data_IF_881727240359
#
_entry.id   IF_881727240359
#
_cell.length_a   1.000
_cell.length_b   1.000
_cell.length_c   1.000
_cell.angle_alpha   90.00
_cell.angle_beta   90.00
_cell.angle_gamma   90.00
#
_symmetry.space_group_name_H-M   'P 1'
#
loop_
_entity.id
_entity.type
_entity.pdbx_description
1 polymer ?
#
# COMPACT_ATOMS: atom_id res chain seq x y z
N UNK A 1 8.59 4.47 -10.31
CA UNK A 1 7.56 4.92 -10.10
C UNK A 1 7.45 5.67 -8.96
N UNK A 2 6.67 7.03 -8.62
CA UNK A 2 7.02 8.03 -7.49
C UNK A 2 5.74 8.11 -6.44
N UNK A 3 4.78 7.03 -7.25
CA UNK A 3 3.73 7.07 -6.73
C UNK A 3 3.23 7.10 -4.99
N UNK A 4 3.85 6.11 -4.31
CA UNK A 4 3.85 6.17 -3.60
C UNK A 4 4.85 6.73 -2.53
N UNK A 5 5.76 7.99 -2.81
CA UNK A 5 7.01 8.85 -2.43
C UNK A 5 6.28 9.98 -1.52
N UNK A 6 5.20 10.06 -2.50
CA UNK A 6 4.16 11.47 -1.70
C UNK A 6 3.43 10.82 -0.48
N UNK A 7 3.51 9.88 -0.25
CA UNK A 7 2.74 9.23 1.15
C UNK A 7 2.86 10.89 2.32
N UNK A 8 1.85 11.32 2.50
CA UNK A 8 1.47 12.08 3.75
C UNK A 8 2.11 11.95 5.06
N UNK A 9 2.59 12.72 6.10
CA UNK A 9 2.87 12.09 7.43
C UNK A 9 4.37 12.42 7.93
N UNK A 10 4.73 12.18 9.17
CA UNK A 10 5.82 12.38 9.79
C UNK A 10 6.40 10.90 10.02
N UNK A 11 8.08 10.99 9.91
CA UNK A 11 8.77 9.33 9.19
C UNK A 11 8.40 8.90 10.76
N UNK A 12 8.03 8.87 12.26
CA UNK A 12 7.58 8.32 13.01
C UNK A 12 6.43 7.54 12.57
N UNK A 13 5.18 8.18 12.38
CA UNK A 13 3.85 7.95 11.75
C UNK A 13 4.03 6.22 10.79
N UNK A 14 5.10 5.94 10.09
CA UNK A 14 5.63 4.99 8.84
C UNK A 14 5.72 3.77 9.46
N UNK A 15 5.96 3.37 11.17
CA UNK A 15 6.01 2.59 11.76
C UNK A 15 5.10 0.98 11.16
N UNK A 16 4.51 1.10 10.43
CA UNK A 16 3.11 -0.09 10.22
C UNK A 16 2.63 0.30 8.63
N UNK A 17 3.95 0.70 8.00
CA UNK A 17 3.71 1.01 6.39
C UNK A 17 4.86 1.30 5.30
N UNK A 18 5.18 -0.30 4.78
CA UNK A 18 5.93 -0.98 4.55
C UNK A 18 5.36 -1.68 3.14
N UNK A 19 5.76 -0.75 1.90
CA UNK A 19 5.36 -1.15 0.87
C UNK A 19 6.11 -1.67 -0.62
N UNK A 20 6.39 -2.77 -0.43
CA UNK A 20 7.16 -3.51 -1.32
C UNK A 20 6.64 -3.87 -2.67
N UNK A 21 7.41 -3.08 -4.05
CA UNK A 21 6.67 -3.25 -5.22
C UNK A 21 7.82 -3.96 -5.76
N UNK A 22 7.12 -4.50 -6.79
CA UNK A 22 8.01 -5.62 -7.99
C UNK A 22 8.06 -4.97 -9.33
N UNK A 23 8.82 -4.42 -9.90
CA UNK A 23 8.64 -4.28 -11.19
C UNK A 23 9.75 -4.60 -11.98
N UNK A 24 9.11 -5.56 -13.27
CA UNK A 24 10.24 -5.89 -14.12
C UNK A 24 10.55 -5.10 -15.58
N UNK A 25 11.70 -5.33 -16.09
CA UNK A 25 12.09 -4.53 -17.13
C UNK A 25 10.93 -4.65 -18.19
N UNK A 26 10.85 -3.30 -18.55
CA UNK A 26 9.36 -3.41 -19.99
C UNK A 26 9.17 -4.64 -21.37
N UNK A 27 10.61 -4.92 -21.29
CA UNK A 27 10.72 -5.34 -22.59
C UNK A 27 12.14 -6.16 -22.73
N UNK A 28 12.54 -7.30 -23.41
CA UNK A 28 13.96 -7.73 -23.65
C UNK A 28 14.96 -6.53 -24.10
N UNK A 29 14.35 -5.61 -25.10
CA UNK A 29 15.48 -4.28 -25.00
C UNK A 29 15.83 -3.59 -24.19
N UNK A 30 14.87 -3.41 -23.07
CA UNK A 30 14.83 -2.83 -21.76
C UNK A 30 15.58 -3.96 -20.76
N UNK A 31 16.44 -4.78 -21.20
CA UNK A 31 17.29 -5.62 -20.52
C UNK A 31 16.50 -6.67 -19.42
N UNK A 32 15.45 -7.18 -20.00
CA UNK A 32 14.92 -8.02 -19.27
C UNK A 32 15.29 -9.78 -19.72
N UNK A 33 15.47 -10.43 -18.99
CA UNK A 33 15.97 -11.96 -19.01
C UNK A 33 14.51 -12.71 -18.06
N UNK A 34 14.80 -13.65 -18.33
CA UNK A 34 13.93 -14.58 -18.05
C UNK A 34 12.50 -14.91 -17.94
N UNK A 35 11.47 -15.40 -17.35
CA UNK A 35 10.46 -15.14 -17.31
C UNK A 35 9.65 -14.30 -15.75
N UNK A 36 10.00 -12.69 -16.26
CA UNK A 36 9.19 -11.86 -15.57
C UNK A 36 7.95 -12.51 -14.83
N UNK A 37 7.05 -12.84 -15.39
CA UNK A 37 5.25 -13.20 -14.60
C UNK A 37 5.89 -14.48 -13.84
N UNK A 38 6.54 -15.39 -13.67
CA UNK A 38 7.08 -16.53 -13.07
C UNK A 38 7.36 -16.12 -11.85
N UNK A 39 8.59 -15.48 -12.28
CA UNK A 39 9.01 -14.31 -10.82
C UNK A 39 8.15 -13.67 -9.82
N UNK A 40 7.44 -12.79 -10.66
CA UNK A 40 6.24 -12.25 -10.02
C UNK A 40 5.31 -13.07 -9.40
N UNK A 41 5.13 -13.99 -9.38
CA UNK A 41 3.79 -14.91 -9.10
C UNK A 41 4.84 -15.57 -7.90
N UNK A 42 6.44 -16.17 -8.08
CA UNK A 42 6.68 -16.55 -7.07
C UNK A 42 7.21 -15.28 -6.20
N UNK A 43 7.41 -13.91 -5.97
CA UNK A 43 7.26 -13.04 -4.87
C UNK A 43 5.56 -12.57 -4.67
N UNK A 44 4.91 -13.04 -5.10
CA UNK A 44 3.54 -12.73 -4.47
C UNK A 44 3.42 -13.98 -3.47
N UNK A 45 3.35 -14.96 -3.93
CA UNK A 45 3.32 -16.40 -3.17
C UNK A 45 4.42 -15.71 -1.48
N UNK A 46 5.59 -16.11 -1.45
CA UNK A 46 6.23 -15.62 -0.80
C UNK A 46 5.71 -14.35 -0.17
N UNK A 47 5.23 -13.36 -0.66
CA UNK A 47 4.88 -12.31 0.09
C UNK A 47 3.06 -12.61 0.73
N UNK A 48 2.50 -13.53 0.79
CA UNK A 48 1.27 -13.93 1.05
C UNK A 48 1.88 -15.56 2.45
N UNK A 49 3.04 -15.82 2.36
CA UNK A 49 3.45 -16.34 3.29
C UNK A 49 4.14 -15.55 5.21
N UNK A 50 4.09 -14.80 4.38
CA UNK A 50 4.28 -13.24 5.58
C UNK A 50 3.06 -12.27 6.12
N UNK A 51 1.95 -12.94 5.63
CA UNK A 51 0.88 -12.45 5.80
C UNK A 51 0.41 -10.73 5.94
N UNK A 52 0.70 -10.39 4.62
CA UNK A 52 0.37 -9.12 4.22
C UNK A 52 -0.73 -8.32 4.38
N UNK A 53 -1.02 -7.46 4.93
CA UNK A 53 -1.58 -6.44 5.19
C UNK A 53 -3.32 -6.12 3.82
N UNK A 54 -1.87 -6.52 2.75
CA UNK A 54 -2.34 -6.32 1.13
C UNK A 54 -1.34 -6.87 0.09
N UNK A 55 -2.26 -7.28 -0.73
CA UNK A 55 -1.17 -7.54 -2.15
C UNK A 55 -2.39 -6.67 -3.55
N UNK A 56 -1.52 -6.24 -3.79
CA UNK A 56 -1.73 -5.26 -5.29
C UNK A 56 -1.02 -5.84 -6.47
N UNK A 57 -1.94 -5.90 -7.82
CA UNK A 57 -1.61 -6.41 -9.07
C UNK A 57 -2.16 -4.84 -9.59
N UNK A 58 -1.02 -4.01 -10.32
CA UNK A 58 -1.95 -2.64 -11.03
C UNK A 58 -2.64 -3.23 -12.28
N UNK A 59 -3.11 -4.16 -12.67
CA UNK A 59 -3.79 -4.79 -14.42
C UNK A 59 -4.83 -5.15 -13.58
N UNK A 60 -5.11 -5.75 -12.59
CA UNK A 60 -5.90 -6.76 -12.30
C UNK A 60 -6.57 -6.21 -11.23
N UNK A 61 -5.63 -5.30 -10.20
CA UNK A 61 -6.16 -4.77 -9.18
C UNK A 61 -5.99 -5.62 -7.64
N UNK A 62 -6.12 -4.80 -6.48
CA UNK A 62 -5.64 -5.38 -5.21
C UNK A 62 -6.51 -6.78 -4.46
N UNK A 63 -6.17 -6.75 -3.33
CA UNK A 63 -6.90 -7.98 -2.39
C UNK A 63 -8.38 -7.30 -2.49
N UNK A 64 -8.18 -6.12 -2.14
CA UNK A 64 -9.86 -6.08 -1.93
C UNK A 64 -10.38 -5.00 -2.82
N UNK A 65 -11.14 -5.42 -3.80
CA UNK A 65 -11.86 -4.72 -5.02
C UNK A 65 -13.04 -4.17 -5.14
N UNK A 66 -13.35 -2.88 -6.03
CA UNK A 66 -14.55 -2.49 -5.64
C UNK A 66 -15.87 -3.56 -5.94
N UNK A 67 -16.98 -3.20 -5.32
CA UNK A 67 -18.19 -3.83 -5.27
C UNK A 67 -18.97 -3.85 -6.62
N UNK A 68 -19.44 -4.76 -6.98
CA UNK A 68 -20.49 -4.83 -8.36
C UNK A 68 -21.95 -3.96 -8.16
N UNK A 69 -21.74 -4.31 -6.89
CA UNK A 69 -23.29 -3.87 -5.84
C UNK A 69 -23.71 -2.21 -6.46
N UNK A 70 -25.06 -2.15 -6.86
CA UNK A 70 -25.36 -0.54 -7.11
C UNK A 70 -25.71 -0.36 -6.42
N UNK A 71 -26.05 -0.31 -5.04
CA UNK A 71 -26.16 -0.02 -3.58
C UNK A 71 -25.15 0.12 -2.95
N UNK A 72 -24.93 1.85 -2.05
CA UNK A 72 -24.02 2.25 -1.54
C UNK A 72 -23.92 1.36 -0.36
N UNK A 73 -24.56 0.71 0.11
CA UNK A 73 -24.47 -0.23 1.27
C UNK A 73 -23.61 -1.82 0.99
N UNK A 74 -23.28 -1.51 -0.36
CA UNK A 74 -22.25 -2.87 -1.03
C UNK A 74 -21.03 -2.55 -0.23
N UNK A 75 -20.28 -0.99 -0.10
CA UNK A 75 -19.29 -1.08 0.49
C UNK A 75 -18.90 -1.74 2.12
N UNK A 76 -19.96 -1.80 2.29
CA UNK A 76 -19.77 -2.21 4.11
C UNK A 76 -19.99 -3.73 3.95
N UNK A 77 -19.68 -4.52 5.07
CA UNK A 77 -19.81 -5.33 5.65
C UNK A 77 -18.45 -6.31 5.42
N UNK A 78 -19.06 -7.68 5.56
CA UNK A 78 -18.33 -8.94 5.04
C UNK A 78 -17.53 -8.99 3.64
N UNK A 79 -18.36 -8.10 2.49
CA UNK A 79 -17.83 -7.97 1.20
C UNK A 79 -16.27 -7.35 1.32
N UNK A 80 -15.77 -6.96 2.40
CA UNK A 80 -14.57 -6.09 2.89
C UNK A 80 -13.49 -7.02 3.40
N UNK A 81 -13.57 -8.52 3.09
CA UNK A 81 -12.53 -9.30 3.21
C UNK A 81 -11.51 -9.57 2.22
N UNK A 82 -10.31 -9.13 2.27
CA UNK A 82 -8.76 -9.26 1.16
C UNK A 82 -9.23 -10.76 0.96
N UNK A 83 -8.97 -10.66 -0.72
CA UNK A 83 -8.66 -11.98 -1.20
C UNK A 83 -7.41 -11.90 -2.02
N UNK A 84 -6.56 -12.84 -0.98
CA UNK A 84 -5.04 -12.80 -1.68
C UNK A 84 -5.18 -13.95 -2.85
N UNK A 85 -5.78 -14.94 -2.92
CA UNK A 85 -5.56 -15.91 -3.83
C UNK A 85 -6.42 -15.21 -5.41
N UNK A 86 -7.42 -14.69 -5.55
CA UNK A 86 -7.52 -13.77 -6.28
C UNK A 86 -6.93 -13.52 -6.61
N UNK A 87 -5.73 -12.45 -6.29
CA UNK A 87 -4.74 -11.65 -6.53
C UNK A 87 -3.99 -12.55 -7.20
N UNK A 88 -3.34 -13.45 -6.59
CA UNK A 88 -2.26 -14.51 -7.22
C UNK A 88 -2.74 -15.24 -8.00
N UNK A 89 -3.97 -15.65 -8.47
CA UNK A 89 -4.76 -16.58 -9.66
C UNK A 89 -4.91 -15.93 -11.08
N UNK A 90 -5.08 -14.06 -10.60
CA UNK A 90 -5.46 -13.75 -11.37
C UNK A 90 -4.47 -12.87 -11.99
N UNK A 91 -3.45 -12.93 -11.96
CA UNK A 91 -2.01 -12.70 -12.77
C UNK A 91 -1.88 -12.91 -14.11
N UNK A 92 -1.99 -12.45 -14.74
CA UNK A 92 -1.91 -12.98 -16.58
C UNK A 92 -0.87 -12.06 -17.19
N UNK A 93 -0.40 -11.12 -16.56
CA UNK A 93 0.85 -10.24 -17.72
C UNK A 93 1.81 -9.98 -16.12
N UNK A 94 3.16 -9.72 -16.31
CA UNK A 94 4.10 -9.25 -15.57
C UNK A 94 3.82 -7.64 -15.05
N UNK A 95 3.91 -6.54 -14.50
CA UNK A 95 3.45 -5.61 -14.30
C UNK A 95 4.05 -4.88 -13.17
N UNK A 96 3.34 -4.06 -12.64
CA UNK A 96 3.98 -3.17 -11.14
C UNK A 96 3.48 -4.27 -10.42
N UNK A 97 3.29 -5.08 -9.33
CA UNK A 97 2.96 -5.77 -8.09
C UNK A 97 3.58 -5.13 -7.33
N UNK A 98 2.73 -5.43 -5.68
CA UNK A 98 3.04 -4.55 -4.42
C UNK A 98 2.21 -5.71 -3.27
N UNK A 99 3.32 -5.49 -2.66
CA UNK A 99 2.60 -6.44 -1.03
C UNK A 99 3.02 -5.08 0.14
N UNK A 100 1.53 -4.86 0.55
CA UNK A 100 2.00 -4.54 1.50
C UNK A 100 1.86 -5.00 3.07
N UNK A 101 2.87 -4.44 3.71
CA UNK A 101 3.26 -4.97 5.28
C UNK A 101 2.97 -4.31 6.48
N UNK A 102 2.19 -4.61 7.16
CA UNK A 102 1.40 -3.09 8.39
C UNK A 102 2.21 -4.08 9.57
N UNK A 103 3.84 -4.92 9.55
CA UNK A 103 4.27 -4.95 10.65
C UNK A 103 5.77 -5.50 10.13
N UNK A 104 7.02 -4.70 10.78
CA UNK A 104 8.16 -4.38 11.06
C UNK A 104 8.66 -5.90 10.40
N UNK A 105 8.38 -6.56 11.38
CA UNK A 105 9.28 -8.30 11.21
C UNK A 105 8.75 -9.09 9.85
N UNK A 106 7.50 -8.40 9.27
CA UNK A 106 7.31 -9.48 8.31
C UNK A 106 7.73 -8.66 6.93
N UNK A 107 7.81 -7.59 7.06
CA UNK A 107 8.82 -6.94 6.15
C UNK A 107 9.49 -7.12 5.71
N UNK A 108 11.04 -7.02 6.75
CA UNK A 108 12.29 -7.37 7.32
C UNK A 108 12.40 -8.90 6.68
N UNK A 109 11.43 -9.75 6.82
CA UNK A 109 11.57 -11.08 6.69
C UNK A 109 11.49 -11.06 5.26
N UNK A 110 10.47 -10.79 4.88
CA UNK A 110 10.02 -10.87 3.41
C UNK A 110 11.22 -10.12 2.42
N UNK A 111 11.51 -8.99 2.58
CA UNK A 111 12.73 -8.41 1.92
C UNK A 111 14.22 -9.37 2.29
N UNK A 112 14.37 -9.90 2.66
CA UNK A 112 15.43 -10.91 2.84
C UNK A 112 15.27 -12.19 2.13
N UNK A 113 13.91 -12.36 2.33
CA UNK A 113 13.43 -14.05 1.33
C UNK A 113 13.90 -13.81 -0.10
N UNK A 114 13.34 -12.46 -0.39
CA UNK A 114 13.10 -12.01 -1.92
C UNK A 114 14.81 -12.02 -2.34
N UNK A 115 15.49 -11.60 -1.29
CA UNK A 115 17.10 -11.09 -1.79
C UNK A 115 18.22 -12.49 -1.85
N UNK A 116 17.55 -13.13 -1.01
CA UNK A 116 18.31 -14.66 -0.58
C UNK A 116 17.78 -15.75 -2.02
N UNK A 117 16.64 -15.55 -2.33
CA UNK A 117 16.13 -16.54 -3.40
C UNK A 117 16.41 -15.41 -5.00
N UNK A 118 17.12 -14.43 -5.11
CA UNK A 118 17.40 -13.80 -6.31
C UNK A 118 16.43 -13.63 -7.15
N UNK A 119 15.62 -13.10 -7.39
CA UNK A 119 14.17 -13.79 -8.62
C UNK A 119 14.67 -12.70 -10.25
N UNK A 120 15.55 -11.48 -10.00
CA UNK A 120 16.26 -10.91 -10.83
C UNK A 120 15.16 -9.75 -10.91
N UNK A 121 14.36 -9.51 -9.90
CA UNK A 121 13.16 -8.58 -10.19
C UNK A 121 14.08 -7.47 -9.82
N UNK A 122 13.49 -5.91 -9.91
CA UNK A 122 13.70 -4.83 -9.56
C UNK A 122 12.53 -4.51 -8.26
N UNK A 123 13.37 -4.17 -7.25
CA UNK A 123 12.25 -3.93 -6.06
C UNK A 123 12.43 -2.83 -5.67
N UNK A 124 11.84 -2.54 -5.24
CA UNK A 124 10.91 -0.61 -4.26
C UNK A 124 10.80 -0.95 -2.94
N UNK A 125 11.54 -0.37 -1.94
CA UNK A 125 10.35 -0.67 -0.77
C UNK A 125 10.18 1.01 -0.56
N UNK A 126 8.67 1.12 0.02
CA UNK A 126 8.38 2.53 -0.02
C UNK A 126 8.05 2.36 1.36
N UNK A 127 8.60 3.20 2.61
CA UNK A 127 8.16 3.54 3.99
C UNK A 127 8.66 4.76 4.33
N UNK A 128 9.31 5.46 5.75
CA UNK A 128 10.14 6.08 6.02
C UNK A 128 11.26 5.46 5.62
N UNK A 129 12.21 6.66 5.74
CA UNK A 129 13.97 6.30 5.09
C UNK A 129 14.52 5.49 6.00
N UNK A 130 13.98 5.61 7.50
CA UNK A 130 14.81 4.75 8.63
C UNK A 130 14.00 3.35 8.19
N UNK A 131 13.05 3.12 8.36
CA UNK A 131 12.15 1.63 7.91
C UNK A 131 12.86 1.15 6.77
N UNK A 132 13.02 2.22 5.39
CA UNK A 132 13.59 1.20 4.61
C UNK A 132 15.10 0.72 4.38
N UNK A 133 15.59 1.53 5.23
CA UNK A 133 17.16 1.28 5.69
C UNK A 133 17.43 0.15 6.30
N UNK A 134 16.25 0.60 7.47
CA UNK A 134 16.76 -1.12 8.30
C UNK A 134 16.08 -2.30 8.03
N UNK A 135 14.88 -2.27 6.69
CA UNK A 135 14.60 -3.53 6.16
C UNK A 135 15.77 -4.22 5.01
N UNK A 136 16.65 -3.15 4.64
CA UNK A 136 17.81 -3.21 3.52
C UNK A 136 18.55 -4.19 4.72
N UNK A 137 19.11 -2.98 5.34
CA UNK A 137 20.14 -3.84 6.80
C UNK A 137 19.78 -5.02 7.27
N UNK A 138 18.96 -5.49 7.34
CA UNK A 138 18.24 -6.95 7.89
C UNK A 138 18.86 -8.01 7.23
N UNK A 139 18.34 -7.84 5.60
CA UNK A 139 18.79 -8.66 4.42
C UNK A 139 20.08 -8.46 3.90
N UNK A 140 21.14 -7.48 4.52
CA UNK A 140 22.09 -7.69 3.90
C UNK A 140 22.63 -6.76 3.14
N UNK A 141 21.67 -6.28 2.50
CA UNK A 141 21.59 -5.39 0.83
C UNK A 141 21.96 -3.86 0.89
N UNK A 142 22.96 -3.57 0.28
CA UNK A 142 23.04 -2.29 0.05
C UNK A 142 21.97 -1.13 -0.83
N UNK A 143 21.61 -0.49 -0.33
CA UNK A 143 20.41 -0.13 -1.40
C UNK A 143 21.12 0.41 -2.48
N UNK A 144 20.59 0.52 -3.46
CA UNK A 144 20.90 1.11 -4.91
C UNK A 144 21.02 3.13 -4.82
N UNK A 145 19.60 3.05 -4.73
CA UNK A 145 19.15 4.09 -4.87
C UNK A 145 18.24 4.76 -3.80
N UNK A 146 17.86 6.21 -3.61
CA UNK A 146 17.14 6.21 -2.88
C UNK A 146 15.93 8.06 -3.74
N UNK A 147 14.72 7.50 -3.58
CA UNK A 147 13.98 9.15 -3.72
C UNK A 147 13.60 9.87 -2.30
N UNK A 148 13.35 11.18 -2.05
CA UNK A 148 13.54 11.74 -1.16
C UNK A 148 11.74 12.38 -1.61
N UNK A 149 10.69 12.62 -0.84
CA UNK A 149 9.26 13.62 -1.39
C UNK A 149 9.98 14.43 0.04
N UNK A 150 10.43 15.86 -0.05
CA UNK A 150 10.15 16.75 0.42
C UNK A 150 8.79 17.04 1.65
N UNK A 151 8.76 17.38 2.26
CA UNK A 151 7.12 18.13 3.00
C UNK A 151 7.26 19.49 2.36
N UNK A 152 6.01 19.74 2.61
CA UNK A 152 5.31 20.73 2.33
C UNK A 152 5.85 21.90 3.41
N UNK A 153 6.50 23.11 2.94
CA UNK A 153 6.66 24.66 3.73
C UNK A 153 5.65 25.43 3.59
N UNK A 154 5.17 26.05 5.08
CA UNK A 154 4.15 26.78 4.75
C UNK A 154 2.66 26.68 4.23
N UNK A 155 2.70 25.34 4.62
CA UNK A 155 1.19 25.19 4.26
C UNK A 155 0.31 26.46 5.39
N UNK A 156 -0.18 27.02 4.42
CA UNK A 156 -1.61 27.75 4.49
C UNK A 156 -2.69 27.25 5.45
N UNK A 157 -4.08 28.12 6.26
CA UNK A 157 -4.97 27.50 6.88
C UNK A 157 -6.54 27.20 5.61
N UNK A 158 -5.75 27.53 4.67
CA UNK A 158 -6.93 26.51 3.42
C UNK A 158 -6.24 25.28 3.11
N UNK A 159 -5.86 24.91 3.90
CA UNK A 159 -5.79 23.45 3.54
C UNK A 159 -6.22 22.19 4.33
N UNK A 160 -6.57 21.06 3.46
CA UNK A 160 -7.57 19.92 3.88
C UNK A 160 -6.65 19.40 5.49
N UNK A 161 -7.86 19.08 6.43
CA UNK A 161 -6.59 18.62 7.61
C UNK A 161 -5.61 17.51 7.42
N UNK A 162 -4.77 17.61 8.26
CA UNK A 162 -3.50 16.51 8.32
C UNK A 162 -3.69 14.81 7.82
N UNK A 163 -5.46 14.42 8.43
CA UNK A 163 -5.51 12.91 8.68
C UNK A 163 -6.53 12.69 7.39
N UNK A 164 -6.72 13.70 6.83
CA UNK A 164 -7.41 13.92 5.11
C UNK A 164 -6.87 13.55 3.92
N UNK A 165 -5.26 14.55 4.28
CA UNK A 165 -4.19 14.41 3.39
C UNK A 165 -3.51 12.79 3.84
N UNK A 166 -3.19 12.19 4.56
CA UNK A 166 -2.94 11.28 5.01
C UNK A 166 -3.26 10.03 4.12
N UNK A 167 -5.00 9.92 4.54
CA UNK A 167 -5.49 8.71 3.97
C UNK A 167 -5.64 9.26 2.47
N UNK A 168 -5.71 10.53 2.05
CA UNK A 168 -6.08 10.17 0.76
C UNK A 168 -4.61 10.33 -0.09
N UNK A 169 -3.65 10.70 0.27
CA UNK A 169 -2.30 10.29 -0.39
C UNK A 169 -1.78 8.75 -0.23
N UNK A 170 -2.10 7.54 0.42
CA UNK A 170 -1.79 6.67 0.46
C UNK A 170 -2.10 5.27 -0.65
N UNK A 171 -3.09 6.15 -1.39
CA UNK A 171 -3.45 5.33 -2.96
C UNK A 171 -1.61 5.70 -3.61
N UNK A 172 -1.42 7.04 -3.72
CA UNK A 172 -0.25 7.52 -4.50
C UNK A 172 -0.42 7.54 -5.85
N UNK A 173 -1.74 7.35 -6.50
CA UNK A 173 -2.15 7.82 -7.79
C UNK A 173 -3.42 9.11 -7.68
N UNK A 174 -3.63 9.18 -6.70
CA UNK A 174 -5.19 10.29 -6.11
C UNK A 174 -5.96 9.66 -6.49
N UNK A 175 -6.14 8.44 -6.59
CA UNK A 175 -7.71 7.58 -6.47
C UNK A 175 -8.97 7.87 -5.68
N UNK A 176 -7.90 7.96 -4.57
CA UNK A 176 -9.27 8.21 -3.39
C UNK A 176 -9.30 9.74 -3.55
N UNK A 177 -10.22 10.34 -3.93
CA UNK A 177 -10.04 12.11 -3.21
C UNK A 177 -10.04 12.62 -2.05
N UNK A 178 -9.80 13.81 -1.57
CA UNK A 178 -9.43 14.16 -0.40
C UNK A 178 -11.13 14.28 0.03
N UNK A 179 -12.18 14.48 -0.26
CA UNK A 179 -13.47 14.48 -0.18
C UNK A 179 -14.14 13.36 0.64
N UNK A 180 -13.48 12.16 -0.37
CA UNK A 180 -13.89 11.13 0.05
C UNK A 180 -13.28 10.76 1.37
N UNK A 181 -11.82 11.25 1.76
CA UNK A 181 -11.41 10.90 3.35
C UNK A 181 -12.03 11.50 4.28
N UNK A 182 -12.57 12.81 3.77
CA UNK A 182 -12.87 13.70 5.09
C UNK A 182 -14.58 12.76 5.18
N UNK A 183 -15.35 12.45 4.04
CA UNK A 183 -16.33 12.26 4.05
C UNK A 183 -16.57 10.78 5.10
N UNK A 184 -15.29 9.84 4.95
CA UNK A 184 -14.79 8.13 5.73
C UNK A 184 -14.89 8.84 7.39
N UNK A 185 -14.31 10.30 7.21
CA UNK A 185 -14.09 10.67 8.39
C UNK A 185 -15.10 11.40 9.40
N UNK A 186 -16.04 11.63 8.61
CA UNK A 186 -17.58 12.63 9.08
C UNK A 186 -17.79 11.43 10.09
N UNK A 187 -17.92 9.81 9.36
CA UNK A 187 -19.12 8.98 9.28
C UNK A 187 -18.39 8.03 10.70
N UNK A 188 -16.86 8.38 10.87
CA UNK A 188 -16.49 7.85 11.92
C UNK A 188 -16.27 8.51 13.46
N UNK A 189 -16.44 10.29 13.27
CA UNK A 189 -16.63 10.44 14.35
C UNK A 189 -18.21 10.75 14.75
N UNK A 190 -19.46 10.58 13.91
CA UNK A 190 -20.42 10.18 13.86
C UNK A 190 -21.41 9.09 14.49
N UNK A 191 -19.65 7.92 15.02
CA UNK A 191 -20.44 6.50 14.85
C UNK A 191 -20.98 6.05 13.99
N UNK A 192 -21.66 6.35 12.91
CA UNK A 192 -21.88 5.51 11.41
C UNK A 192 -21.28 4.55 11.30
N UNK A 193 -20.05 4.63 11.29
CA UNK A 193 -19.06 3.74 11.02
C UNK A 193 -17.87 3.33 11.86
N UNK A 194 -17.35 2.14 12.04
CA UNK A 194 -16.14 1.99 12.54
C UNK A 194 -15.03 2.31 11.51
N UNK A 195 -13.93 2.86 12.40
CA UNK A 195 -12.52 3.06 11.59
C UNK A 195 -12.25 1.83 11.00
N UNK A 196 -12.50 0.69 11.25
CA UNK A 196 -11.99 -0.57 10.16
C UNK A 196 -12.87 -0.71 8.93
N UNK A 197 -13.87 -0.21 9.44
CA UNK A 197 -15.65 -0.32 8.03
C UNK A 197 -14.60 0.96 6.98
N UNK A 198 -14.50 1.86 7.80
CA UNK A 198 -14.25 2.96 7.17
C UNK A 198 -12.83 2.71 5.84
N UNK A 199 -11.65 2.48 6.72
CA UNK A 199 -10.53 1.73 6.00
C UNK A 199 -10.63 0.60 5.14
N UNK A 200 -11.33 -0.32 5.04
CA UNK A 200 -11.77 -1.27 4.31
C UNK A 200 -12.35 -0.38 3.28
N UNK A 201 -13.69 -0.21 2.99
CA UNK A 201 -14.25 0.92 2.49
C UNK A 201 -13.45 1.83 1.24
N UNK A 202 -12.77 2.27 2.03
CA UNK A 202 -11.17 3.20 1.21
C UNK A 202 -10.76 2.30 -0.06
N UNK A 203 -10.06 1.32 0.73
CA UNK A 203 -8.98 0.31 0.10
C UNK A 203 -9.45 0.18 -1.04
N UNK A 204 -10.93 -0.15 -1.68
CA UNK A 204 -11.26 -1.12 -2.51
C UNK A 204 -11.56 0.07 -3.43
N UNK A 205 -11.02 1.25 -3.61
CA UNK A 205 -10.66 2.75 -4.38
C UNK A 205 -9.23 2.55 -4.73
N UNK A 206 -8.65 1.78 -4.49
CA UNK A 206 -7.27 2.15 -4.37
C UNK A 206 -6.96 0.86 -5.76
N UNK A 207 -7.10 0.67 -6.90
CA UNK A 207 -6.97 -0.20 -7.53
C UNK A 207 -5.47 -0.83 -7.84
N UNK A 208 -5.11 -0.49 -7.67
CA UNK A 208 -3.36 -1.12 -7.52
C UNK A 208 -3.14 -1.58 -6.39
N UNK A 209 -4.01 -1.82 -5.22
CA UNK A 209 -3.90 -2.35 -3.88
C UNK A 209 -2.97 -2.17 -2.81
N UNK A 210 -2.75 -0.73 -3.49
CA UNK A 210 -1.37 -0.56 -2.05
C UNK A 210 -1.87 0.35 -0.84
N UNK A 211 -2.91 0.53 -0.83
CA UNK A 211 -3.13 0.93 0.67
C UNK A 211 -3.52 0.41 1.54
N UNK A 212 -2.99 0.75 2.40
CA UNK A 212 -2.62 0.31 3.86
C UNK A 212 -4.07 0.37 4.96
N UNK A 213 -4.45 -0.76 5.08
CA UNK A 213 -5.56 -0.55 5.72
C UNK A 213 -5.98 -0.46 7.33
N UNK A 214 -4.51 -1.48 7.54
CA UNK A 214 -4.24 -0.89 9.39
C UNK A 214 -3.76 0.65 9.84
N UNK A 215 -2.80 0.98 8.92
CA UNK A 215 -2.22 2.50 8.90
C UNK A 215 -3.78 3.53 8.96
N UNK A 216 -4.33 3.35 7.55
CA UNK A 216 -5.43 4.23 7.61
C UNK A 216 -6.62 3.58 8.87
N UNK A 217 -6.99 2.85 9.55
CA UNK A 217 -7.38 2.35 10.45
C UNK A 217 -6.93 3.26 11.65
N UNK A 218 -6.17 3.11 11.98
CA UNK A 218 -5.22 3.90 13.02
C UNK A 218 -5.51 5.23 12.59
N UNK A 219 -5.37 6.17 11.76
CA UNK A 219 -5.47 7.27 10.97
C UNK A 219 -6.62 7.54 11.63
N UNK A 220 -8.11 7.15 11.76
CA UNK A 220 -9.47 7.11 12.01
C UNK A 220 -9.75 6.60 13.16
N UNK A 221 -9.10 5.95 13.95
CA UNK A 221 -9.04 6.00 14.80
C UNK A 221 -9.02 7.36 16.24
N UNK A 222 -8.10 7.92 15.85
CA UNK A 222 -7.58 8.92 15.89
C UNK A 222 -8.36 9.95 15.96
N UNK A 223 -8.77 10.10 14.57
CA UNK A 223 -10.32 11.31 14.11
C UNK A 223 -11.16 10.88 15.25
N UNK A 224 -11.55 9.70 15.77
CA UNK A 224 -12.91 8.66 16.76
C UNK A 224 -12.64 9.82 17.54
N UNK A 225 -11.27 10.15 17.91
CA UNK A 225 -11.18 10.07 19.65
C UNK A 225 -10.63 11.86 19.97
N UNK A 226 -11.05 12.36 18.86
CA UNK A 226 -10.55 14.02 18.97
C UNK A 226 -9.12 14.15 18.13
N UNK A 227 -8.17 13.43 18.30
CA UNK A 227 -6.44 13.75 17.89
C UNK A 227 -6.64 14.40 16.61
N UNK A 228 -6.11 15.39 17.15
CA UNK A 228 -5.60 16.24 15.66
C UNK A 228 -4.25 16.15 15.17
#
# INVERSE_FOLDING_TARGET
MTNTLHRYGKSDSFVDDYIVFSLPAKSKAAGQTGDALAAQKRFMAIAAEFKPASLGDALHGGSLRPTRSRSIFGHWGKRNKPNFKRVLEGMSKAGTIAAVFDNRAAAEGFVKRIAEENLGLSVNISSSIVNAKNACDHAGIKRHSIAYSLGFEDVGDNTPGKQAIMLSTMCGHGMLSINFAQKMMSFVRENRRTPKEAAEAMARFCSCGIFNTTRAKRILEDVRIGVK
#
